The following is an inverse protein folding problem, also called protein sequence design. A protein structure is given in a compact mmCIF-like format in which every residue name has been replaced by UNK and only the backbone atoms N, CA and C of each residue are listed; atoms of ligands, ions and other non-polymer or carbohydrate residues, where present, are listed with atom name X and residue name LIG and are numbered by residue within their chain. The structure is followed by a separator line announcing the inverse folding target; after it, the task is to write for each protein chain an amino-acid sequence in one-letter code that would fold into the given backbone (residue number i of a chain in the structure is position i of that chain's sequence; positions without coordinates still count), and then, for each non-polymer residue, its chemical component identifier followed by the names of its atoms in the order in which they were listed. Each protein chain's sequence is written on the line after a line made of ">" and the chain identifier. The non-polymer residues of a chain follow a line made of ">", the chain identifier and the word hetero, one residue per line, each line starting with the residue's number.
data_IF_428454888325
#
_entry.id   IF_428454888325
#
_cell.length_a   1.000
_cell.length_b   1.000
_cell.length_c   1.000
_cell.angle_alpha   90.00
_cell.angle_beta   90.00
_cell.angle_gamma   90.00
#
_symmetry.space_group_name_H-M   'P 1'
#
loop_
_entity.id
_entity.type
_entity.pdbx_description
1 polymer ?
#
# COMPACT_ATOMS: atom_id res chain seq x y z
N UNK A 1 27.23 12.69 -69.88
CA UNK A 1 28.76 12.96 -70.47
C UNK A 1 29.31 14.46 -69.34
N UNK A 2 30.59 13.83 -70.47
CA UNK A 2 31.67 15.23 -69.15
C UNK A 2 31.15 16.51 -68.80
N UNK A 3 31.92 16.87 -67.56
CA UNK A 3 32.93 18.31 -66.97
C UNK A 3 32.38 19.27 -68.04
N UNK A 4 32.94 20.42 -67.64
CA UNK A 4 34.01 20.74 -66.37
C UNK A 4 33.10 22.42 -65.48
N UNK A 5 33.57 23.11 -64.53
CA UNK A 5 35.44 23.64 -64.22
C UNK A 5 34.81 24.09 -62.86
N UNK A 6 36.32 24.60 -62.26
CA UNK A 6 36.46 26.01 -61.87
C UNK A 6 36.74 26.58 -61.00
N UNK A 7 38.33 26.12 -59.96
CA UNK A 7 39.18 27.70 -59.69
C UNK A 7 38.72 28.08 -58.42
N UNK A 8 39.43 28.13 -57.34
CA UNK A 8 39.78 28.70 -56.21
C UNK A 8 41.09 28.05 -55.12
N UNK A 9 42.03 28.88 -55.61
CA UNK A 9 43.25 28.38 -55.03
C UNK A 9 44.55 29.35 -55.35
N UNK A 10 45.75 29.67 -54.54
CA UNK A 10 46.88 30.17 -54.45
C UNK A 10 47.03 31.86 -54.76
N UNK A 11 47.36 32.59 -53.86
CA UNK A 11 47.88 33.53 -53.13
C UNK A 11 48.57 33.43 -52.10
N UNK A 12 49.80 33.87 -52.28
CA UNK A 12 50.75 33.76 -50.98
C UNK A 12 51.33 32.68 -50.73
N UNK A 13 52.19 32.37 -51.95
CA UNK A 13 53.24 31.11 -51.96
C UNK A 13 54.60 32.06 -52.33
N UNK A 14 55.66 32.32 -51.57
CA UNK A 14 56.63 32.79 -52.24
C UNK A 14 57.15 34.65 -51.55
N UNK A 15 57.32 34.51 -50.63
CA UNK A 15 58.74 35.58 -50.15
C UNK A 15 60.10 34.72 -49.04
N UNK A 16 60.99 34.17 -49.92
CA UNK A 16 62.73 34.74 -49.17
C UNK A 16 63.17 33.62 -48.50
N UNK A 17 63.52 32.42 -48.66
CA UNK A 17 64.96 32.21 -47.48
C UNK A 17 65.85 32.90 -47.57
N UNK A 18 66.32 33.05 -46.67
CA UNK A 18 67.73 33.50 -46.09
C UNK A 18 68.22 33.53 -44.44
N UNK A 19 69.01 32.22 -44.46
CA UNK A 19 69.42 32.03 -42.66
C UNK A 19 69.36 30.64 -42.04
N UNK A 20 70.34 30.10 -42.77
CA UNK A 20 70.89 28.81 -42.10
C UNK A 20 72.08 29.13 -41.43
N UNK A 21 72.19 28.47 -40.26
CA UNK A 21 73.44 28.15 -39.84
C UNK A 21 73.62 26.32 -39.33
N UNK A 22 74.54 26.08 -39.44
CA UNK A 22 74.46 24.47 -39.26
C UNK A 22 73.87 23.92 -38.24
N UNK A 23 73.07 22.68 -38.33
CA UNK A 23 72.48 21.52 -37.61
C UNK A 23 74.01 21.15 -37.14
N UNK A 24 73.89 20.79 -35.70
CA UNK A 24 74.96 20.25 -34.95
C UNK A 24 74.39 18.45 -35.10
N UNK A 25 75.00 17.22 -35.64
CA UNK A 25 74.79 16.12 -35.79
C UNK A 25 74.10 15.69 -34.19
N UNK A 26 73.16 14.79 -34.26
CA UNK A 26 73.15 13.41 -33.15
C UNK A 26 73.09 14.03 -31.94
N UNK A 27 72.14 13.19 -31.01
CA UNK A 27 71.93 13.71 -30.04
C UNK A 27 70.13 12.98 -29.89
N UNK A 28 70.70 12.04 -29.92
CA UNK A 28 69.22 10.79 -29.47
C UNK A 28 69.25 10.98 -27.76
N UNK A 29 68.23 11.95 -27.25
CA UNK A 29 67.65 11.58 -25.96
C UNK A 29 67.60 10.58 -25.81
N UNK A 30 68.36 9.54 -25.02
CA UNK A 30 68.66 8.11 -24.60
C UNK A 30 67.15 8.04 -23.49
N UNK A 31 66.38 7.77 -23.63
CA UNK A 31 65.29 7.41 -22.80
C UNK A 31 66.00 6.12 -21.66
N UNK A 32 66.65 7.21 -20.49
CA UNK A 32 67.10 6.26 -19.44
C UNK A 32 66.51 5.15 -19.40
N UNK A 33 67.27 3.68 -19.67
CA UNK A 33 66.80 2.60 -19.22
C UNK A 33 66.42 2.30 -18.02
N UNK A 34 65.12 2.07 -17.27
CA UNK A 34 65.06 1.89 -16.08
C UNK A 34 65.79 0.66 -15.63
N UNK A 35 66.88 1.18 -14.93
CA UNK A 35 67.80 -0.26 -14.04
C UNK A 35 66.92 -1.00 -13.61
N UNK A 36 68.21 -2.38 -13.60
CA UNK A 36 67.55 -3.34 -13.82
C UNK A 36 66.41 -3.63 -11.97
N UNK A 37 66.51 -2.80 -11.53
CA UNK A 37 66.12 -2.95 -10.30
C UNK A 37 64.63 -2.61 -9.90
N UNK A 38 65.13 -1.29 -10.85
CA UNK A 38 63.22 -0.36 -10.91
C UNK A 38 62.66 -1.27 -11.63
N UNK A 39 62.99 -2.06 -13.01
CA UNK A 39 62.17 -2.87 -13.80
C UNK A 39 61.69 -4.23 -12.79
N UNK A 40 62.42 -4.90 -12.18
CA UNK A 40 62.00 -5.47 -10.92
C UNK A 40 61.27 -5.42 -9.98
N UNK A 41 61.21 -3.79 -9.36
CA UNK A 41 59.82 -3.55 -8.74
C UNK A 41 58.55 -2.99 -8.83
N UNK A 42 58.98 -2.70 -10.69
CA UNK A 42 57.62 -2.47 -11.76
C UNK A 42 56.99 -3.95 -11.29
N UNK A 43 57.46 -5.20 -12.17
CA UNK A 43 57.15 -6.08 -12.07
C UNK A 43 56.48 -6.65 -10.56
N UNK A 44 57.34 -6.63 -9.76
CA UNK A 44 56.56 -6.85 -7.98
C UNK A 44 55.36 -5.82 -8.27
N UNK A 45 55.09 -4.65 -8.30
CA UNK A 45 53.91 -3.55 -8.02
C UNK A 45 52.79 -4.44 -8.99
N UNK A 46 53.16 -4.56 -10.30
CA UNK A 46 51.73 -5.12 -11.29
C UNK A 46 51.13 -6.79 -10.79
N UNK A 47 52.32 -7.57 -10.14
CA UNK A 47 51.68 -8.37 -9.16
C UNK A 47 51.19 -8.22 -8.22
N UNK A 48 51.41 -7.49 -7.07
CA UNK A 48 50.45 -7.22 -6.36
C UNK A 48 49.33 -6.49 -6.67
N UNK A 49 49.34 -5.76 -7.63
CA UNK A 49 48.02 -5.40 -7.92
C UNK A 49 47.13 -6.27 -8.81
N UNK A 50 47.47 -7.21 -9.57
CA UNK A 50 46.85 -7.98 -9.95
C UNK A 50 46.58 -9.21 -8.79
N UNK A 51 46.97 -9.30 -7.85
CA UNK A 51 46.75 -9.73 -6.71
C UNK A 51 45.92 -9.27 -5.57
N UNK A 52 45.77 -8.14 -5.45
CA UNK A 52 44.93 -7.14 -4.89
C UNK A 52 43.70 -7.37 -5.88
N UNK A 53 43.48 -7.54 -7.18
CA UNK A 53 42.29 -7.39 -7.88
C UNK A 53 41.69 -8.47 -8.21
N UNK A 54 42.46 -9.69 -7.94
CA UNK A 54 42.19 -11.25 -8.32
C UNK A 54 41.41 -11.05 -6.31
N UNK A 55 42.07 -11.03 -5.19
CA UNK A 55 41.32 -10.94 -3.63
C UNK A 55 40.21 -10.03 -3.43
N UNK A 56 39.48 -9.14 -4.81
CA UNK A 56 38.57 -8.40 -4.68
C UNK A 56 37.67 -9.02 -5.14
N UNK A 57 37.75 -9.84 -6.65
CA UNK A 57 37.03 -10.28 -6.99
C UNK A 57 36.68 -11.58 -6.87
N UNK A 58 37.48 -12.35 -5.65
CA UNK A 58 36.89 -13.40 -5.06
C UNK A 58 36.46 -13.05 -3.88
N UNK A 59 36.34 -11.53 -2.79
CA UNK A 59 35.62 -11.33 -2.17
C UNK A 59 33.96 -11.00 -2.88
N UNK A 60 34.34 -10.12 -3.97
CA UNK A 60 32.73 -10.40 -4.55
C UNK A 60 32.06 -11.55 -4.98
N UNK A 61 32.37 -12.12 -5.34
CA UNK A 61 31.90 -13.38 -5.23
C UNK A 61 31.56 -14.12 -4.29
N UNK A 62 32.40 -14.52 -2.97
CA UNK A 62 32.19 -14.86 -1.64
C UNK A 62 30.81 -13.68 -0.90
N UNK A 63 30.88 -12.38 -1.66
CA UNK A 63 29.69 -11.46 -0.69
C UNK A 63 28.51 -11.93 -1.86
N UNK A 64 28.54 -12.40 -3.14
CA UNK A 64 27.83 -12.98 -3.68
C UNK A 64 26.90 -13.94 -3.27
N UNK A 65 27.72 -14.87 -2.58
CA UNK A 65 27.19 -16.17 -2.36
C UNK A 65 26.40 -16.15 -1.47
N UNK A 66 25.18 -16.03 -1.24
CA UNK A 66 23.46 -16.34 -0.71
C UNK A 66 23.68 -16.69 0.73
N UNK A 67 24.59 -16.39 1.68
CA UNK A 67 25.37 -17.34 2.61
C UNK A 67 24.05 -16.90 4.16
N UNK A 68 23.19 -17.29 4.27
CA UNK A 68 21.90 -17.09 5.70
C UNK A 68 23.59 -17.00 6.79
N UNK A 69 23.27 -15.80 7.49
CA UNK A 69 24.07 -15.60 8.76
C UNK A 69 22.66 -15.52 9.61
N UNK A 70 23.66 -15.82 11.01
CA UNK A 70 22.84 -15.67 12.35
C UNK A 70 23.28 -14.33 13.39
N UNK A 71 22.29 -13.38 13.25
CA UNK A 71 22.59 -12.14 13.51
C UNK A 71 22.17 -11.90 14.78
N UNK A 72 22.24 -11.15 15.46
CA UNK A 72 21.93 -10.46 16.75
C UNK A 72 20.20 -9.29 16.29
N UNK A 73 18.75 -9.48 16.43
CA UNK A 73 17.96 -9.18 16.22
C UNK A 73 18.17 -7.16 16.14
N UNK A 74 18.61 -7.09 17.03
CA UNK A 74 18.50 -5.77 17.78
C UNK A 74 19.40 -4.66 16.29
N UNK A 75 20.44 -5.45 15.67
CA UNK A 75 21.05 -4.99 14.07
C UNK A 75 20.03 -4.77 13.26
N UNK A 76 18.57 -4.71 13.07
CA UNK A 76 17.72 -5.03 11.99
C UNK A 76 16.32 -4.13 12.47
N UNK A 77 16.63 -2.63 11.22
CA UNK A 77 15.93 -1.84 11.24
C UNK A 77 14.44 -2.52 10.26
N UNK A 78 12.95 -1.98 10.56
CA UNK A 78 11.98 -2.08 9.64
C UNK A 78 11.97 -1.49 8.41
N UNK A 79 10.95 -2.44 7.18
CA UNK A 79 11.33 -1.69 6.36
C UNK A 79 10.67 -0.18 5.95
N UNK A 80 10.99 0.73 4.89
CA UNK A 80 10.63 2.18 4.78
C UNK A 80 8.72 2.07 5.05
N UNK A 81 8.53 1.32 4.79
CA UNK A 81 6.88 1.01 4.33
C UNK A 81 6.32 -0.31 4.87
N UNK A 82 5.40 0.24 5.53
CA UNK A 82 4.23 -1.17 6.62
C UNK A 82 3.49 -1.58 5.47
N UNK A 83 3.29 -2.70 5.13
CA UNK A 83 2.12 -3.11 4.27
C UNK A 83 0.79 -3.62 5.51
N UNK A 84 1.61 -3.90 6.24
CA UNK A 84 0.18 -4.68 7.24
C UNK A 84 -0.54 -3.51 8.28
N UNK A 85 -1.61 -3.70 8.69
CA UNK A 85 -2.22 -2.71 9.62
C UNK A 85 -1.48 -3.57 11.09
N UNK A 86 -1.18 -3.41 12.49
CA UNK A 86 -1.15 -4.14 13.62
C UNK A 86 -2.27 -4.44 13.68
N UNK A 87 -2.13 -5.75 14.16
CA UNK A 87 -3.90 -6.39 14.71
C UNK A 87 -2.84 -6.60 16.42
N UNK A 88 -4.00 -6.29 17.22
CA UNK A 88 -3.89 -6.85 18.70
C UNK A 88 -4.07 -8.53 19.09
N UNK A 89 -5.02 -8.97 18.38
CA UNK A 89 -5.40 -10.39 18.28
C UNK A 89 -4.64 -11.22 17.01
N UNK A 90 -3.58 -11.35 16.25
CA UNK A 90 -3.07 -12.10 15.76
C UNK A 90 -2.55 -13.24 15.57
N UNK A 91 -3.56 -14.32 15.65
CA UNK A 91 -3.43 -15.70 15.86
C UNK A 91 -2.34 -16.43 15.34
N UNK A 92 -2.37 -15.87 14.15
CA UNK A 92 -1.00 -16.43 12.83
C UNK A 92 -0.12 -16.15 13.30
N UNK A 93 -0.16 -14.77 14.55
CA UNK A 93 1.80 -14.22 15.23
C UNK A 93 1.89 -15.54 16.47
N UNK A 94 1.18 -15.77 17.14
CA UNK A 94 1.02 -16.76 18.00
C UNK A 94 1.69 -18.17 17.47
N UNK A 95 0.96 -18.90 16.52
CA UNK A 95 1.10 -19.93 16.13
C UNK A 95 2.69 -19.91 15.86
N UNK A 96 3.20 -18.28 14.52
CA UNK A 96 4.26 -18.88 14.49
C UNK A 96 5.42 -18.55 15.57
N UNK A 97 5.02 -17.74 16.31
CA UNK A 97 6.06 -17.77 17.45
C UNK A 97 6.20 -19.19 18.60
N UNK A 98 5.12 -19.76 18.68
CA UNK A 98 5.36 -21.42 19.22
C UNK A 98 6.16 -22.17 18.06
N UNK A 99 5.39 -22.26 16.91
CA UNK A 99 6.42 -23.17 15.87
C UNK A 99 8.01 -22.56 16.02
N UNK A 100 8.34 -21.54 16.01
CA UNK A 100 10.01 -21.09 15.77
C UNK A 100 10.67 -21.14 17.19
N UNK A 101 9.80 -21.56 18.60
CA UNK A 101 10.00 -21.65 19.58
C UNK A 101 10.53 -23.51 19.72
N UNK A 102 9.58 -24.09 19.50
CA UNK A 102 10.06 -25.25 19.10
C UNK A 102 11.17 -25.70 18.14
N UNK A 103 11.10 -25.25 17.47
CA UNK A 103 11.60 -26.16 16.01
C UNK A 103 12.88 -24.77 15.54
N UNK A 104 12.92 -23.77 16.06
CA UNK A 104 13.88 -22.79 15.39
C UNK A 104 13.41 -22.10 14.77
N UNK A 105 14.01 -20.82 14.21
CA UNK A 105 13.80 -20.77 12.54
C UNK A 105 14.34 -21.11 11.32
N UNK A 106 12.90 -21.67 10.52
CA UNK A 106 13.35 -22.59 9.33
C UNK A 106 13.60 -21.60 8.27
N UNK A 107 13.24 -20.90 8.22
CA UNK A 107 13.01 -19.66 6.66
C UNK A 107 13.93 -18.32 7.14
N UNK A 108 14.74 -17.87 6.77
CA UNK A 108 15.45 -16.81 6.76
C UNK A 108 14.90 -15.71 6.52
N UNK A 109 15.02 -14.24 7.07
CA UNK A 109 14.68 -13.21 6.87
C UNK A 109 15.29 -12.78 5.43
N UNK A 110 14.92 -11.76 4.82
CA UNK A 110 15.69 -11.06 3.27
C UNK A 110 15.93 -9.65 4.24
N UNK A 111 17.21 -9.05 4.32
CA UNK A 111 17.68 -7.81 4.56
C UNK A 111 18.58 -7.35 3.70
N UNK A 112 19.06 -5.90 3.70
CA UNK A 112 19.82 -5.26 2.86
C UNK A 112 20.65 -4.80 4.07
N UNK A 113 21.98 -4.15 3.80
CA UNK A 113 22.84 -2.99 4.50
C UNK A 113 21.86 -1.98 4.76
N UNK A 114 21.91 -1.14 6.00
CA UNK A 114 20.62 -0.29 6.46
C UNK A 114 21.70 1.08 5.25
N UNK A 115 20.76 1.99 4.29
CA UNK A 115 21.85 2.98 3.69
C UNK A 115 21.89 4.29 4.49
N UNK A 116 21.51 4.48 5.67
CA UNK A 116 22.39 5.42 6.48
C UNK A 116 22.82 5.01 8.09
N UNK A 117 23.09 3.41 8.15
CA UNK A 117 23.40 3.09 9.52
C UNK A 117 24.10 2.45 9.01
N UNK A 118 26.06 2.73 9.05
CA UNK A 118 26.67 1.55 9.31
C UNK A 118 26.70 0.33 10.00
N UNK A 119 27.06 -0.65 9.97
CA UNK A 119 26.51 -2.14 10.74
C UNK A 119 24.93 -3.03 11.03
N UNK A 120 24.08 -1.98 10.58
CA UNK A 120 22.72 -2.33 10.27
C UNK A 120 22.41 -2.50 9.25
N UNK A 121 21.25 -3.09 9.19
CA UNK A 121 20.38 -3.92 8.14
C UNK A 121 18.89 -3.50 7.99
N UNK A 122 18.17 -3.75 6.85
CA UNK A 122 17.15 -2.86 6.68
C UNK A 122 15.91 -4.58 5.79
N UNK A 123 15.23 -4.87 7.08
CA UNK A 123 14.64 -5.85 6.37
C UNK A 123 13.41 -5.70 5.45
N UNK A 124 13.97 -6.34 4.53
CA UNK A 124 13.14 -6.48 3.08
C UNK A 124 11.49 -7.50 3.23
N UNK A 125 11.80 -8.93 3.67
CA UNK A 125 10.85 -9.60 3.90
C UNK A 125 11.42 -10.18 5.36
N UNK A 126 10.19 -10.86 6.55
CA UNK A 126 9.59 -11.99 7.27
C UNK A 126 9.62 -10.78 8.45
N UNK A 127 9.73 -9.83 8.35
CA UNK A 127 9.02 -8.75 9.48
C UNK A 127 8.74 -9.59 10.71
N UNK A 128 7.88 -10.78 10.66
CA UNK A 128 7.02 -11.27 11.81
C UNK A 128 7.69 -12.35 12.47
N UNK A 129 8.91 -12.75 11.76
CA UNK A 129 9.99 -13.41 12.13
C UNK A 129 10.51 -13.05 12.66
N UNK A 130 11.35 -11.38 12.56
CA UNK A 130 12.25 -11.15 13.31
C UNK A 130 11.90 -10.62 14.72
N UNK A 131 10.40 -10.26 14.65
CA UNK A 131 9.69 -9.86 15.76
C UNK A 131 9.48 -11.26 16.42
N UNK A 132 8.92 -12.12 16.12
CA UNK A 132 9.25 -13.31 16.75
C UNK A 132 10.79 -13.89 17.43
N UNK A 133 11.50 -13.48 16.56
CA UNK A 133 13.17 -13.73 17.46
C UNK A 133 13.08 -12.54 18.52
N UNK A 134 13.06 -11.18 18.43
CA UNK A 134 12.58 -10.17 19.25
C UNK A 134 11.98 -10.80 20.53
N UNK A 135 11.11 -11.01 20.62
CA UNK A 135 10.34 -11.46 21.62
C UNK A 135 10.65 -13.02 22.33
N UNK A 136 11.39 -13.87 21.78
CA UNK A 136 11.74 -15.03 22.48
C UNK A 136 13.66 -14.75 22.75
N UNK A 137 14.05 -13.71 22.35
CA UNK A 137 15.33 -13.69 22.33
C UNK A 137 16.19 -13.88 21.86
N UNK A 138 16.12 -14.68 21.08
CA UNK A 138 16.86 -14.99 19.82
C UNK A 138 17.42 -14.78 18.45
N UNK A 139 18.37 -14.78 18.25
CA UNK A 139 18.93 -14.84 16.90
C UNK A 139 18.00 -14.89 15.70
N UNK A 140 18.07 -14.06 14.91
CA UNK A 140 17.67 -14.42 13.77
C UNK A 140 18.32 -14.73 12.39
N UNK A 141 17.96 -15.69 12.18
CA UNK A 141 18.81 -16.05 10.15
C UNK A 141 18.28 -15.08 9.38
N UNK A 142 19.39 -14.83 8.57
CA UNK A 142 19.03 -13.67 7.87
C UNK A 142 19.95 -13.90 6.38
N UNK A 143 19.66 -13.41 5.17
CA UNK A 143 20.51 -13.55 4.01
C UNK A 143 19.83 -12.16 3.54
N UNK A 144 21.50 -11.18 3.92
CA UNK A 144 21.72 -9.94 3.42
C UNK A 144 22.28 -10.08 1.74
N UNK A 145 21.56 -9.25 1.19
CA UNK A 145 21.52 -9.06 -0.20
C UNK A 145 21.40 -7.28 -0.19
N UNK A 146 22.39 -7.16 -1.35
CA UNK A 146 22.46 -5.52 -2.42
C UNK A 146 21.38 -5.51 -2.72
N UNK A 147 20.38 -4.55 -2.12
CA UNK A 147 19.26 -4.07 -2.60
C UNK A 147 18.58 -2.55 -2.78
N UNK A 148 18.28 -2.11 -3.77
CA UNK A 148 17.78 -0.69 -3.75
C UNK A 148 16.55 -0.75 -3.09
N UNK A 149 15.75 1.09 -2.86
CA UNK A 149 14.83 1.14 -2.35
C UNK A 149 13.87 0.29 -2.79
N UNK A 150 13.81 0.38 -4.52
CA UNK A 150 12.99 -0.27 -5.14
C UNK A 150 12.73 -1.80 -5.05
N UNK A 151 13.81 -2.66 -5.12
CA UNK A 151 13.57 -4.07 -4.90
C UNK A 151 13.45 -4.03 -2.83
N UNK A 152 13.60 -3.54 -2.26
CA UNK A 152 12.90 -4.00 -1.15
C UNK A 152 11.19 -3.61 -1.00
N UNK A 153 10.81 -2.75 -1.37
CA UNK A 153 9.50 -2.47 -1.21
C UNK A 153 8.69 -3.61 -1.94
N UNK A 154 8.75 -3.90 -3.37
CA UNK A 154 8.88 -4.81 -4.10
C UNK A 154 8.96 -6.68 -3.41
N UNK A 155 9.79 -6.84 -2.95
CA UNK A 155 10.72 -8.03 -2.30
C UNK A 155 9.18 -8.34 -0.73
N UNK A 156 8.80 -7.02 0.19
CA UNK A 156 8.13 -7.10 0.82
C UNK A 156 6.63 -7.14 0.16
N UNK A 157 6.36 -6.83 -0.82
CA UNK A 157 4.87 -6.29 -1.45
C UNK A 157 4.74 -7.56 -1.98
N UNK A 158 5.45 -8.62 -2.36
CA UNK A 158 5.75 -10.11 -3.04
C UNK A 158 5.48 -11.10 -1.88
N UNK A 159 6.12 -10.65 -0.44
CA UNK A 159 6.01 -11.72 0.38
C UNK A 159 4.53 -12.03 1.01
N UNK A 160 3.27 -10.74 0.91
CA UNK A 160 1.99 -10.49 1.45
C UNK A 160 0.97 -10.75 0.81
N UNK A 161 1.46 -10.09 -1.21
CA UNK A 161 0.19 -9.85 -2.08
C UNK A 161 0.00 -10.91 -2.76
N UNK A 162 0.60 -12.82 -2.82
CA UNK A 162 0.40 -13.13 -4.06
C UNK A 162 -0.26 -14.47 -3.34
N UNK A 163 -0.81 -14.19 -1.91
CA UNK A 163 -1.45 -14.65 -1.14
C UNK A 163 -3.51 -13.84 -0.55
N UNK A 164 -3.83 -14.83 -0.25
CA UNK A 164 -4.98 -13.93 0.51
C UNK A 164 -4.87 -13.67 1.77
N UNK A 165 -4.08 -12.50 1.56
CA UNK A 165 -3.04 -12.66 2.96
C UNK A 165 -3.30 -11.08 3.16
N UNK A 166 -3.37 -9.84 2.70
CA UNK A 166 -3.60 -8.63 2.69
C UNK A 166 -5.43 -8.09 2.24
N UNK A 167 -5.55 -7.19 3.19
CA UNK A 167 -7.04 -6.49 2.78
C UNK A 167 -7.11 -5.75 1.93
N UNK A 168 -8.45 -5.41 1.26
CA UNK A 168 -8.56 -4.42 0.21
C UNK A 168 -8.06 -2.89 0.72
N UNK A 169 -7.99 -2.81 1.97
CA UNK A 169 -7.53 -1.64 2.48
C UNK A 169 -6.32 -1.54 3.11
N UNK A 170 -5.48 -2.88 3.44
CA UNK A 170 -4.45 -3.07 3.39
C UNK A 170 -2.96 -2.66 1.91
N UNK A 171 -3.81 -3.19 1.19
CA UNK A 171 -3.03 -2.96 -0.22
C UNK A 171 -3.21 -2.09 -1.07
N UNK A 172 -4.57 -0.73 -0.40
CA UNK A 172 -4.70 0.82 -0.67
C UNK A 172 -3.91 1.39 0.23
N UNK A 173 -3.84 1.28 1.58
CA UNK A 173 -2.76 1.88 2.52
C UNK A 173 -1.28 1.57 1.45
N UNK A 174 -0.83 0.50 1.49
CA UNK A 174 0.67 0.16 0.85
C UNK A 174 0.82 1.23 -0.27
N UNK A 175 -0.18 0.91 -1.14
CA UNK A 175 0.17 1.56 -2.46
C UNK A 175 0.54 3.44 -2.04
N UNK A 176 -0.56 3.84 -1.19
CA UNK A 176 -0.30 5.54 -0.88
C UNK A 176 0.86 5.49 -0.05
N UNK A 177 1.20 4.66 0.86
CA UNK A 177 2.52 4.95 1.72
C UNK A 177 3.61 4.95 0.41
N UNK A 178 3.84 3.83 -0.35
CA UNK A 178 4.83 4.01 -1.43
C UNK A 178 4.79 5.19 -2.43
N UNK A 179 3.50 5.86 -2.70
CA UNK A 179 3.54 6.49 -3.68
C UNK A 179 3.45 8.33 -2.59
N UNK A 180 3.78 8.08 -1.56
CA UNK A 180 4.13 9.39 -0.73
C UNK A 180 5.82 9.55 -0.73
N UNK A 181 6.12 8.06 -0.78
CA UNK A 181 7.58 7.69 -0.42
C UNK A 181 8.40 8.03 -2.01
N UNK A 182 7.21 8.52 -3.10
CA UNK A 182 8.40 8.79 -4.35
C UNK A 182 8.53 7.46 -5.25
N UNK A 183 7.71 6.01 -4.68
CA UNK A 183 7.91 5.25 -5.80
C UNK A 183 6.36 5.42 -6.62
N UNK A 184 7.42 4.80 -8.11
CA UNK A 184 6.71 4.87 -9.34
C UNK A 184 5.54 4.16 -9.73
N UNK A 185 4.61 4.12 -10.39
CA UNK A 185 3.32 3.04 -10.66
C UNK A 185 3.82 1.90 -11.28
N UNK A 186 4.92 1.61 -11.45
CA UNK A 186 5.59 0.04 -12.32
C UNK A 186 6.05 -0.43 -11.01
N UNK A 187 6.64 0.20 -9.93
CA UNK A 187 7.16 -0.83 -8.59
C UNK A 187 6.10 -0.95 -7.92
N UNK A 188 4.44 -0.24 -7.71
CA UNK A 188 4.03 -0.01 -7.03
C UNK A 188 2.97 -1.09 -7.76
N UNK A 189 2.85 -1.41 -9.17
CA UNK A 189 2.44 -2.85 -9.65
C UNK A 189 2.93 -3.91 -9.15
N UNK A 190 4.43 -4.22 -9.26
CA UNK A 190 5.07 -4.98 -9.24
C UNK A 190 5.26 -5.40 -7.82
N UNK A 191 5.08 -4.80 -6.97
CA UNK A 191 5.48 -5.02 -5.52
C UNK A 191 4.19 -5.75 -5.14
N UNK A 192 2.21 -5.50 -5.59
CA UNK A 192 1.24 -5.32 -5.32
C UNK A 192 1.01 -6.59 -6.62
N UNK A 193 1.29 -6.87 -7.48
CA UNK A 193 1.04 -7.72 -8.43
C UNK A 193 -0.07 -7.54 -9.23
N UNK A 194 -0.88 -6.39 -9.38
CA UNK A 194 -2.06 -5.96 -9.96
C UNK A 194 -1.67 -4.91 -11.22
N UNK A 195 -2.26 -4.19 -11.69
CA UNK A 195 -2.65 -3.74 -13.12
C UNK A 195 -2.44 -2.10 -12.51
N UNK A 196 -1.85 -1.34 -13.21
CA UNK A 196 -2.10 0.13 -13.28
C UNK A 196 -2.90 0.49 -13.13
N UNK A 197 -4.71 0.51 -13.44
CA UNK A 197 -5.87 0.13 -12.98
C UNK A 197 -6.18 0.46 -11.70
N UNK A 198 -5.92 -0.86 -11.32
CA UNK A 198 -6.30 -1.53 -9.84
C UNK A 198 -5.10 -0.61 -8.80
N UNK A 199 -4.05 -0.67 -9.07
CA UNK A 199 -3.20 0.62 -8.02
C UNK A 199 -3.80 2.00 -8.11
N UNK A 200 -4.63 2.51 -9.44
CA UNK A 200 -5.28 4.11 -9.81
C UNK A 200 -6.87 3.63 -8.43
N UNK A 201 -7.40 2.39 -8.64
CA UNK A 201 -8.79 2.57 -7.76
C UNK A 201 -8.53 2.33 -6.40
N UNK A 202 -6.99 1.86 -5.73
CA UNK A 202 -6.60 1.59 -4.84
C UNK A 202 -6.42 2.82 -3.66
N UNK A 203 -5.59 3.99 -4.76
CA UNK A 203 -5.05 5.04 -4.21
C UNK A 203 -5.74 5.98 -3.93
N UNK A 204 -7.46 5.61 -4.94
CA UNK A 204 -8.66 7.02 -5.17
C UNK A 204 -8.96 6.47 -3.39
N UNK A 205 -9.60 5.27 -3.10
CA UNK A 205 -9.69 4.70 -2.11
C UNK A 205 -8.64 5.36 -0.67
N UNK A 206 -7.42 5.14 -0.78
CA UNK A 206 -6.45 5.26 0.43
C UNK A 206 -6.72 6.96 0.59
N UNK A 207 -6.45 7.54 0.10
CA UNK A 207 -5.87 9.34 -0.42
C UNK A 207 -7.69 9.49 -0.02
N UNK A 208 -8.57 9.30 -0.17
CA UNK A 208 -9.97 9.45 0.19
C UNK A 208 -10.20 9.63 1.72
N UNK A 209 -9.82 8.21 2.32
CA UNK A 209 -10.43 7.85 3.81
C UNK A 209 -9.07 8.30 4.69
N UNK A 210 -7.80 8.69 3.89
CA UNK A 210 -7.13 8.93 4.79
C UNK A 210 -5.97 8.25 5.48
N UNK A 211 -4.46 7.58 5.87
CA UNK A 211 -3.96 6.53 6.51
C UNK A 211 -4.26 6.55 7.97
N UNK A 212 -4.75 7.69 8.74
CA UNK A 212 -5.22 7.95 10.07
C UNK A 212 -6.95 7.02 10.68
N UNK A 213 -7.67 7.31 9.40
CA UNK A 213 -8.80 6.38 9.72
C UNK A 213 -8.52 4.75 9.00
N UNK A 214 -7.69 4.74 8.35
CA UNK A 214 -7.65 3.56 7.64
C UNK A 214 -7.12 2.54 9.13
N UNK A 215 -5.91 2.89 9.22
CA UNK A 215 -5.36 2.52 11.04
C UNK A 215 -6.14 2.49 11.66
N UNK A 216 -6.96 3.49 12.46
CA UNK A 216 -8.21 3.40 13.13
C UNK A 216 -9.11 2.11 12.94
N UNK A 217 -9.40 1.76 12.08
CA UNK A 217 -10.50 1.03 11.39
C UNK A 217 -9.78 -0.30 11.39
N UNK A 218 -8.63 -0.50 10.75
CA UNK A 218 -7.75 -1.76 11.16
C UNK A 218 -8.14 -2.50 9.68
N UNK A 219 -7.84 -3.98 9.66
CA UNK A 219 -7.87 -4.50 8.08
C UNK A 219 -9.05 -4.48 7.62
N UNK A 220 -10.30 -5.21 8.17
CA UNK A 220 -11.05 -5.18 8.22
C UNK A 220 -11.84 -6.54 6.83
N UNK A 221 -11.32 -7.60 7.04
CA UNK A 221 -10.97 -8.26 5.78
C UNK A 221 -12.35 -9.12 5.33
N UNK A 222 -13.69 -8.57 5.86
CA UNK A 222 -14.94 -8.79 5.09
C UNK A 222 -15.76 -7.85 4.21
N UNK A 223 -14.53 -6.71 4.41
CA UNK A 223 -14.78 -5.45 3.25
C UNK A 223 -14.39 -5.34 2.12
N UNK A 224 -14.91 -5.62 1.39
CA UNK A 224 -14.52 -5.32 0.03
C UNK A 224 -14.65 -3.72 -0.81
N UNK A 225 -13.99 -3.15 -1.62
CA UNK A 225 -13.79 -2.23 -2.31
C UNK A 225 -15.04 -1.56 -1.74
N UNK A 226 -16.57 -2.60 -2.96
CA UNK A 226 -17.63 -1.05 -2.63
C UNK A 226 -18.11 -1.07 -1.63
N UNK A 227 -18.14 -1.61 -0.20
CA UNK A 227 -18.38 -0.36 0.69
C UNK A 227 -17.58 0.37 1.27
N UNK A 228 -16.08 0.29 1.09
CA UNK A 228 -14.72 1.66 1.33
C UNK A 228 -15.32 2.65 -0.13
N UNK A 229 -15.69 2.17 -0.77
CA UNK A 229 -16.28 3.07 -1.71
C UNK A 229 -17.72 4.35 -1.24
N UNK A 230 -18.75 3.61 -0.64
CA UNK A 230 -19.97 3.91 0.61
C UNK A 230 -18.91 5.08 1.62
N UNK A 231 -18.30 4.44 1.78
CA UNK A 231 -17.70 5.50 3.20
C UNK A 231 -16.51 6.51 2.46
N UNK A 232 -16.44 6.74 1.19
CA UNK A 232 -15.78 7.29 0.87
C UNK A 232 -16.72 8.80 0.41
N UNK A 233 -18.13 8.21 -0.18
CA UNK A 233 -19.23 8.90 -0.85
C UNK A 233 -19.89 9.54 0.60
N UNK A 234 -19.91 8.73 1.91
CA UNK A 234 -19.95 9.06 3.64
C UNK A 234 -19.19 10.87 3.74
N UNK A 235 -17.88 10.34 3.62
CA UNK A 235 -17.36 11.73 3.76
C UNK A 235 -17.23 12.90 3.32
N UNK A 236 -17.48 13.28 1.95
CA UNK A 236 -18.16 14.09 1.38
C UNK A 236 -19.63 14.69 2.15
N UNK A 237 -19.88 14.15 3.14
CA UNK A 237 -21.18 15.29 3.91
C UNK A 237 -20.34 16.01 5.31
N UNK A 238 -20.96 17.27 5.16
CA UNK A 238 -20.86 18.16 6.03
C UNK A 238 -20.89 17.56 7.27
N UNK A 239 -19.79 17.53 8.27
CA UNK A 239 -19.74 17.09 9.89
C UNK A 239 -19.72 15.67 9.70
N UNK A 240 -18.91 14.97 8.55
CA UNK A 240 -18.98 13.36 8.29
C UNK A 240 -16.96 13.09 9.16
N UNK A 241 -16.30 13.78 9.44
CA UNK A 241 -14.99 14.08 9.87
C UNK A 241 -15.74 14.58 11.33
N UNK A 242 -16.09 15.08 11.95
CA UNK A 242 -16.41 15.36 12.89
C UNK A 242 -17.53 14.29 13.88
N UNK A 243 -18.09 13.41 13.06
CA UNK A 243 -18.98 12.75 13.51
C UNK A 243 -17.99 11.27 13.79
N UNK A 244 -17.01 11.10 12.80
CA UNK A 244 -15.77 9.95 13.10
C UNK A 244 -15.00 10.21 14.05
N UNK A 245 -14.19 11.44 14.59
CA UNK A 245 -13.58 11.85 15.24
C UNK A 245 -14.07 11.51 16.34
N UNK A 246 -15.79 12.04 16.76
CA UNK A 246 -16.32 11.71 17.91
C UNK A 246 -16.37 10.32 18.27
N UNK A 247 -16.78 9.50 17.15
CA UNK A 247 -16.67 7.88 17.37
C UNK A 247 -15.57 7.24 17.85
N UNK A 248 -14.27 7.26 17.12
CA UNK A 248 -12.72 6.94 17.53
C UNK A 248 -12.71 7.25 18.82
N UNK A 249 -13.24 8.00 19.77
CA UNK A 249 -12.84 8.04 20.82
C UNK A 249 -13.90 7.24 21.98
N UNK A 250 -15.24 6.57 21.25
CA UNK A 250 -15.95 5.83 22.00
C UNK A 250 -15.54 4.49 21.96
N UNK A 251 -15.91 3.93 23.34
CA UNK A 251 -15.57 2.60 24.31
C UNK A 251 -16.12 1.47 23.06
N UNK A 252 -17.41 1.94 22.21
CA UNK A 252 -18.25 0.90 21.33
C UNK A 252 -16.87 0.76 20.17
N UNK A 253 -16.22 1.69 19.61
CA UNK A 253 -15.25 1.71 18.66
C UNK A 253 -13.78 1.19 18.91
N UNK A 254 -13.23 1.54 20.15
CA UNK A 254 -12.12 0.73 20.74
C UNK A 254 -12.42 -0.75 21.43
N UNK A 255 -13.36 -1.38 21.46
CA UNK A 255 -13.40 -2.69 22.05
C UNK A 255 -13.88 -3.49 21.00
N UNK A 256 -14.32 -2.84 19.78
CA UNK A 256 -14.78 -3.66 18.44
C UNK A 256 -13.69 -3.97 17.76
N UNK A 257 -13.84 -5.18 16.57
CA UNK A 257 -12.99 -6.09 15.99
C UNK A 257 -12.97 -4.43 14.38
N UNK A 258 -11.91 -5.26 13.68
CA UNK A 258 -12.18 -4.38 12.70
C UNK A 258 -12.95 -4.11 11.07
N UNK A 259 -14.18 -5.29 11.81
CA UNK A 259 -15.66 -5.25 10.57
C UNK A 259 -16.13 -4.72 11.24
N UNK A 260 -16.40 -4.83 12.41
CA UNK A 260 -17.23 -3.66 13.15
C UNK A 260 -16.94 -2.72 13.54
N UNK A 261 -15.79 -2.39 13.21
CA UNK A 261 -14.99 -0.71 13.37
C UNK A 261 -15.47 -0.04 12.28
N UNK A 262 -15.12 -0.95 11.17
CA UNK A 262 -15.61 -0.33 9.44
C UNK A 262 -17.02 -0.30 9.24
N UNK A 263 -18.06 -0.99 9.70
CA UNK A 263 -19.22 -0.66 10.12
C UNK A 263 -20.27 0.38 10.63
N UNK A 264 -19.39 0.76 12.28
CA UNK A 264 -19.35 1.83 12.95
C UNK A 264 -19.46 3.41 11.84
N UNK A 265 -17.99 2.85 11.66
CA UNK A 265 -17.73 4.38 10.94
C UNK A 265 -18.43 4.36 9.24
N UNK A 266 -18.91 3.34 8.89
CA UNK A 266 -20.02 3.51 7.39
C UNK A 266 -21.19 4.37 8.10
N UNK A 267 -22.08 3.73 9.19
CA UNK A 267 -22.53 4.06 9.69
C UNK A 267 -22.92 5.59 10.18
N UNK A 268 -21.69 6.06 10.58
CA UNK A 268 -21.51 7.19 11.10
C UNK A 268 -21.62 8.76 9.60
N UNK A 269 -20.62 8.08 9.27
CA UNK A 269 -20.93 9.27 7.58
C UNK A 269 -22.55 8.80 6.94
N UNK A 270 -23.03 7.72 6.99
CA UNK A 270 -24.05 7.77 6.39
C UNK A 270 -25.60 8.67 6.26
N UNK A 271 -25.69 9.31 5.30
CA UNK A 271 -26.94 10.29 5.70
C UNK A 271 -28.22 9.49 6.10
N UNK A 272 -28.06 9.82 7.27
CA UNK A 272 -29.67 10.16 7.88
C UNK A 272 -30.55 8.80 7.53
N UNK A 273 -29.61 7.41 7.90
CA UNK A 273 -30.53 6.57 8.84
C UNK A 273 -30.49 7.10 10.26
N UNK A 274 -31.30 8.10 10.69
CA UNK A 274 -31.68 8.98 11.70
C UNK A 274 -31.58 7.17 12.79
N UNK A 275 -31.56 7.08 13.34
CA UNK A 275 -31.37 6.21 14.55
C UNK A 275 -33.37 5.54 14.73
N UNK A 276 -33.43 4.74 14.11
CA UNK A 276 -34.88 4.80 14.16
C UNK A 276 -35.57 4.74 15.37
N UNK A 277 -36.40 6.04 15.45
CA UNK A 277 -36.95 6.53 16.60
C UNK A 277 -37.09 5.52 17.42
N UNK A 278 -36.60 4.73 18.32
CA UNK A 278 -37.12 4.15 20.00
C UNK A 278 -38.56 5.03 19.67
N UNK A 279 -39.55 5.32 19.63
CA UNK A 279 -40.21 5.99 19.57
C UNK A 279 -41.25 5.77 20.99
N UNK A 280 -40.70 6.88 21.98
CA UNK A 280 -41.26 6.61 23.54
C UNK A 280 -42.08 5.06 23.72
N UNK A 281 -42.03 3.95 24.25
CA UNK A 281 -42.43 2.82 24.08
C UNK A 281 -44.13 3.45 25.13
N UNK A 282 -45.03 3.75 24.06
CA UNK A 282 -46.26 3.92 24.78
C UNK A 282 -47.12 2.51 24.55
N UNK A 283 -47.22 2.14 25.97
CA UNK A 283 -47.60 1.02 25.98
C UNK A 283 -48.88 -0.14 25.35
N UNK A 284 -49.36 1.21 25.50
CA UNK A 284 -51.04 0.49 24.82
C UNK A 284 -50.74 0.96 23.18
N UNK A 285 -49.92 1.18 22.65
CA UNK A 285 -49.76 1.47 21.11
C UNK A 285 -49.44 0.25 20.39
N UNK A 286 -50.69 -0.40 19.53
CA UNK A 286 -50.52 -1.64 18.88
C UNK A 286 -50.39 -1.88 17.57
N UNK A 287 -50.02 -1.18 16.76
CA UNK A 287 -49.85 -0.17 15.40
C UNK A 287 -50.19 1.06 14.85
N UNK A 288 -49.20 1.46 13.92
CA UNK A 288 -49.16 3.27 13.34
C UNK A 288 -49.32 2.68 11.60
N UNK A 289 -49.89 4.19 10.92
CA UNK A 289 -49.54 4.14 9.94
C UNK A 289 -48.30 5.06 9.12
N UNK A 290 -47.62 4.58 8.30
CA UNK A 290 -46.65 5.56 7.52
C UNK A 290 -47.11 5.43 6.15
N UNK A 291 -46.78 6.67 5.81
CA UNK A 291 -47.25 7.67 4.55
C UNK A 291 -46.10 7.77 3.58
N UNK A 292 -45.84 7.26 2.58
CA UNK A 292 -44.96 7.42 1.72
C UNK A 292 -45.12 6.93 0.45
N UNK A 293 -44.51 8.40 -0.62
CA UNK A 293 -45.09 8.76 -2.19
C UNK A 293 -46.27 7.58 -2.84
N UNK A 294 -47.28 7.95 -1.91
CA UNK A 294 -48.71 7.81 -1.99
C UNK A 294 -49.05 6.60 -1.62
N UNK A 295 -48.27 5.71 -1.57
CA UNK A 295 -48.26 4.36 -0.67
C UNK A 295 -48.97 4.73 1.04
N UNK A 296 -49.73 4.27 1.50
CA UNK A 296 -49.93 4.15 3.17
C UNK A 296 -49.76 2.38 3.31
N UNK A 297 -48.83 2.55 4.19
CA UNK A 297 -48.36 1.53 5.11
C UNK A 297 -48.70 1.08 6.37
N UNK A 298 -49.86 0.26 6.62
CA UNK A 298 -49.92 0.30 8.22
C UNK A 298 -48.64 -1.16 8.95
N UNK A 299 -48.11 -0.24 9.87
CA UNK A 299 -47.06 -1.33 10.41
C UNK A 299 -47.26 -1.75 12.30
N UNK A 300 -47.15 -3.16 12.70
CA UNK A 300 -47.26 -3.45 13.94
C UNK A 300 -46.67 -4.13 14.31
N UNK A 301 -45.99 -4.12 15.29
CA UNK A 301 -44.66 -4.81 16.07
C UNK A 301 -45.08 -6.06 16.71
N UNK A 302 -46.87 -6.41 16.91
CA UNK A 302 -47.25 -7.00 17.53
C UNK A 302 -47.91 -8.32 16.73
N UNK A 303 -47.84 -9.53 16.86
CA UNK A 303 -47.81 -10.77 15.79
C UNK A 303 -49.67 -11.08 15.89
N UNK A 304 -50.11 -10.73 17.25
CA UNK A 304 -51.80 -11.30 17.46
C UNK A 304 -52.53 -10.26 16.95
N UNK A 305 -52.23 -8.90 17.11
CA UNK A 305 -52.75 -7.62 16.33
C UNK A 305 -52.63 -7.67 14.52
N UNK A 306 -51.54 -7.89 13.97
CA UNK A 306 -51.69 -8.31 12.50
C UNK A 306 -52.27 -8.99 12.05
N UNK A 307 -52.52 -10.38 12.77
CA UNK A 307 -53.63 -11.08 12.62
C UNK A 307 -55.09 -11.30 12.98
N UNK A 308 -55.38 -10.64 14.15
CA UNK A 308 -56.81 -10.17 13.45
C UNK A 308 -56.75 -8.63 12.61
N UNK A 309 -56.00 -7.87 12.36
CA UNK A 309 -56.64 -7.39 11.68
C UNK A 309 -56.71 -7.78 9.89
N UNK A 310 -55.31 -8.83 9.84
CA UNK A 310 -55.89 -9.70 8.47
C UNK A 310 -56.91 -10.07 8.23
N UNK A 311 -57.59 -11.17 9.82
CA UNK A 311 -59.14 -11.48 9.38
C UNK A 311 -60.21 -10.39 9.10
N UNK A 312 -60.36 -9.42 9.94
CA UNK A 312 -60.76 -7.96 10.31
C UNK A 312 -60.84 -7.43 8.53
N UNK A 313 -59.60 -6.73 8.03
CA UNK A 313 -59.71 -6.32 6.91
C UNK A 313 -60.79 -6.39 5.78
N UNK A 314 -61.99 -7.73 5.31
CA UNK A 314 -62.94 -7.27 4.70
C UNK A 314 -63.90 -7.24 5.54
N UNK A 315 -64.46 -7.33 6.41
CA UNK A 315 -65.33 -6.15 6.98
C UNK A 315 -65.32 -4.94 7.15
N UNK A 316 -63.81 -4.59 7.28
CA UNK A 316 -63.58 -2.92 7.65
C UNK A 316 -63.53 -2.48 6.38
N UNK A 317 -63.38 -3.25 5.44
CA UNK A 317 -63.66 -2.41 3.60
C UNK A 317 -64.80 -2.49 3.51
N UNK A 318 -66.31 -3.69 3.56
CA UNK A 318 -67.65 -3.47 3.81
C UNK A 318 -67.98 -2.20 4.24
N UNK A 319 -67.49 -2.02 5.43
CA UNK A 319 -67.80 -0.85 6.72
C UNK A 319 -67.41 0.13 5.93
N UNK A 320 -65.77 0.65 5.45
CA UNK A 320 -65.58 1.73 4.87
C UNK A 320 -66.26 1.80 3.57
N UNK A 321 -67.40 1.03 2.55
CA UNK A 321 -67.91 1.21 1.26
C UNK A 321 -69.06 1.71 1.64
N UNK A 322 -69.48 1.42 2.86
CA UNK A 322 -71.24 1.67 3.36
C UNK A 322 -70.78 3.27 3.68
N UNK A 323 -69.82 3.66 4.44
CA UNK A 323 -69.62 4.91 5.20
C UNK A 323 -69.88 6.13 3.97
N UNK A 324 -69.82 7.22 4.98
CA UNK A 324 -70.05 8.26 4.21
C UNK A 324 -68.27 9.28 3.15
N UNK A 325 -67.43 8.26 3.73
CA UNK A 325 -66.16 8.79 3.19
C UNK A 325 -65.76 8.15 2.12
N UNK A 326 -66.54 7.08 2.16
CA UNK A 326 -66.60 6.42 0.75
C UNK A 326 -67.88 6.90 -0.51
N UNK A 327 -68.29 7.70 -0.16
CA UNK A 327 -69.52 8.40 -0.63
C UNK A 327 -68.89 9.62 -1.19
N UNK A 328 -68.22 10.16 -0.62
CA UNK A 328 -67.47 11.91 -1.10
C UNK A 328 -66.61 12.01 -2.12
N UNK A 329 -66.07 9.89 -2.81
CA UNK A 329 -65.34 9.95 -3.76
C UNK A 329 -66.08 9.91 -5.34
N UNK A 330 -67.29 9.99 -5.27
CA UNK A 330 -68.41 9.59 -6.69
C UNK A 330 -69.09 10.81 -6.43
N UNK A 331 -68.94 12.04 -6.63
CA UNK A 331 -69.41 13.10 -7.24
C UNK A 331 -68.89 13.28 -8.67
N UNK A 332 -69.31 13.22 -9.72
CA UNK A 332 -68.61 13.59 -11.27
C UNK A 332 -68.25 15.21 -11.13
N UNK A 333 -67.51 15.61 -11.74
CA UNK A 333 -67.48 16.78 -12.10
C UNK A 333 -68.54 17.17 -12.87
N UNK A 334 -69.49 17.83 -12.15
CA UNK A 334 -71.00 18.77 -13.13
C UNK A 334 -69.90 19.49 -14.54
N UNK A 335 -71.36 19.15 -15.33
CA UNK A 335 -70.63 19.78 -16.74
C UNK A 335 -70.91 21.91 -16.36
N UNK A 336 -70.16 22.32 -17.37
CA UNK A 336 -70.05 23.96 -17.54
C UNK A 336 -70.02 23.72 -19.04
N UNK A 337 -71.40 24.99 -18.90
CA UNK A 337 -71.82 25.68 -20.23
C UNK A 337 -71.01 25.80 -21.65
#
# INVERSE_FOLDING_TARGET
>A
MKKPDGRGRDILQGLVAAGKPGRPTDGSLQQARPSGAVKAMSLGLDRLSAEAAQAKALREELANRETTQELDPALFSPSIVSDRIPSTSDSRFQELKAAIAENGQQIPIIARPHPSEEGHFQIAAGHRRWRVAQELGLNVKAIIRKLTDQEVVILQGQENGPREDLTFVERARFAMQMESHGFDRDTLSAALSVDKPEISRLLTVAQAIGEDLIVAIGPAPKVGRPRWLQLVKGLEQSGAHDALHKLRASSEFVSADSDQRFALALQAVSPGRRASKRRPASSDRVAWVEKKGGNIRLVSDNAGFASFLQRRFPALLEEFKSSPEAKSKKTPKGATH
#
